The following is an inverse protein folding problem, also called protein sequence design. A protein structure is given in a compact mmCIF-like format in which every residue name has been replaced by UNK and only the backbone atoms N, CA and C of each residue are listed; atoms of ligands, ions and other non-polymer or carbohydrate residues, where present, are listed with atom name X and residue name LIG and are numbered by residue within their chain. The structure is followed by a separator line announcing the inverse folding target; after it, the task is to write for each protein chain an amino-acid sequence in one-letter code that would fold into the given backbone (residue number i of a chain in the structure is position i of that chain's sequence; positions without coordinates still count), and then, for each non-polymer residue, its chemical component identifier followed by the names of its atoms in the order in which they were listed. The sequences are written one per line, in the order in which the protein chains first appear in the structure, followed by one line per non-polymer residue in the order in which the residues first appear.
data_IF_638590161541
#
_entry.id   IF_638590161541
#
_cell.length_a   1.000
_cell.length_b   1.000
_cell.length_c   1.000
_cell.angle_alpha   90.00
_cell.angle_beta   90.00
_cell.angle_gamma   90.00
#
_symmetry.space_group_name_H-M   'P 1'
#
loop_
_entity.id
_entity.type
_entity.pdbx_description
1 polymer ?
#
# COMPACT_ATOMS: atom_id res chain seq x y z
N UNK A 1 0.76 -11.23 14.50
CA UNK A 1 1.05 -10.62 12.70
C UNK A 1 2.40 -10.93 12.19
N UNK A 2 2.96 -11.77 11.14
CA UNK A 2 3.73 -11.87 10.76
C UNK A 2 3.71 -11.43 9.00
N UNK A 3 4.73 -12.26 8.37
CA UNK A 3 5.01 -11.70 6.52
C UNK A 3 3.74 -11.22 5.97
N UNK A 4 2.85 -11.78 6.05
CA UNK A 4 1.22 -11.71 5.26
C UNK A 4 0.40 -9.87 5.78
N UNK A 5 0.84 -9.87 7.28
CA UNK A 5 0.46 -8.12 7.53
C UNK A 5 0.95 -7.01 6.07
N UNK A 6 1.68 -7.21 5.51
CA UNK A 6 1.67 -6.16 4.40
C UNK A 6 0.66 -6.39 3.00
N UNK A 7 0.17 -7.28 3.29
CA UNK A 7 -0.83 -7.62 2.10
C UNK A 7 -2.34 -6.99 2.58
N UNK A 8 -2.36 -7.16 3.87
CA UNK A 8 -3.85 -6.94 4.42
C UNK A 8 -3.77 -5.36 4.37
N UNK A 9 -2.12 -4.85 4.59
CA UNK A 9 -2.45 -3.22 4.99
C UNK A 9 -2.26 -2.70 3.54
N UNK A 10 -1.66 -3.45 2.58
CA UNK A 10 -1.87 -2.66 1.08
C UNK A 10 -3.49 -3.11 0.73
N UNK A 11 -4.35 -4.13 0.80
CA UNK A 11 -5.85 -4.23 0.75
C UNK A 11 -6.73 -3.35 1.14
N UNK A 12 -6.51 -2.86 2.86
CA UNK A 12 -7.27 -1.67 3.23
C UNK A 12 -6.82 -0.59 2.47
N UNK A 13 -5.79 -0.24 2.20
CA UNK A 13 -5.06 1.04 1.61
C UNK A 13 -5.72 1.25 0.61
N UNK A 14 -5.90 -0.02 -0.42
CA UNK A 14 -6.63 0.47 -1.77
C UNK A 14 -8.27 0.68 -1.25
N UNK A 15 -8.95 -0.35 -0.53
CA UNK A 15 -9.95 -0.18 -0.43
C UNK A 15 -10.64 1.14 -0.11
N UNK A 16 -10.09 1.71 1.08
CA UNK A 16 -10.21 3.11 1.51
C UNK A 16 -9.95 4.14 0.48
N UNK A 17 -9.07 4.18 -0.25
CA UNK A 17 -8.47 4.81 -1.60
C UNK A 17 -10.14 5.19 -2.41
N UNK A 18 -10.81 3.99 -2.49
CA UNK A 18 -11.99 3.97 -3.28
C UNK A 18 -13.22 4.20 -2.81
N UNK A 19 -12.97 4.05 -1.16
CA UNK A 19 -14.60 4.46 -0.40
C UNK A 19 -14.23 5.85 -0.37
N UNK A 20 -12.90 6.76 -0.19
CA UNK A 20 -12.92 8.05 -0.01
C UNK A 20 -13.04 8.72 -1.55
N UNK A 21 -13.17 8.17 -2.57
CA UNK A 21 -12.87 8.75 -3.88
C UNK A 21 -11.50 9.05 -4.43
N UNK A 22 -10.25 8.76 -4.05
CA UNK A 22 -9.15 9.39 -4.47
C UNK A 22 -9.00 8.80 -6.02
N UNK A 23 -7.70 9.62 -6.32
CA UNK A 23 -7.33 9.56 -7.62
C UNK A 23 -6.92 8.19 -7.42
N UNK A 24 -6.05 7.55 -6.88
CA UNK A 24 -5.08 6.58 -7.20
C UNK A 24 -5.75 5.25 -5.94
N UNK A 25 -4.91 4.34 -6.13
CA UNK A 25 -4.65 3.26 -4.87
C UNK A 25 -3.86 3.40 -3.92
N UNK A 26 -3.12 4.56 -4.22
CA UNK A 26 -2.25 4.80 -3.25
C UNK A 26 -2.89 6.39 -2.34
N UNK A 27 -3.95 6.61 -1.95
CA UNK A 27 -4.47 7.73 -0.94
C UNK A 27 -4.02 9.06 -2.02
N UNK A 28 -4.19 9.38 -3.22
CA UNK A 28 -4.39 9.60 -4.23
C UNK A 28 -2.73 10.15 -4.73
N UNK A 29 -1.92 9.65 -3.85
CA UNK A 29 -0.52 9.65 -4.20
C UNK A 29 -0.23 9.08 -5.83
N UNK A 30 1.16 9.28 -6.24
CA UNK A 30 1.46 8.41 -7.51
C UNK A 30 2.83 7.34 -7.02
N UNK A 31 3.61 7.68 -5.59
CA UNK A 31 4.65 7.16 -5.05
C UNK A 31 4.15 6.84 -3.51
N UNK A 32 4.86 5.28 -3.18
CA UNK A 32 4.58 4.93 -2.07
C UNK A 32 5.59 3.84 -1.54
N UNK A 33 6.11 3.62 -0.08
CA UNK A 33 7.22 2.71 0.30
C UNK A 33 6.24 1.57 1.01
N UNK A 34 6.47 0.64 0.92
CA UNK A 34 6.42 -0.37 1.70
C UNK A 34 7.59 -0.84 2.62
N UNK A 35 7.73 -1.07 4.32
CA UNK A 35 8.91 -1.66 4.90
C UNK A 35 8.16 -3.06 5.60
N UNK A 36 9.05 -4.04 5.54
CA UNK A 36 9.23 -5.23 6.24
C UNK A 36 10.20 -5.14 7.40
N UNK A 37 9.80 -5.57 8.53
CA UNK A 37 11.48 -5.75 9.05
C UNK A 37 11.05 -7.36 9.97
N UNK A 38 12.17 -8.03 9.67
CA UNK A 38 12.40 -9.45 10.09
C UNK A 38 13.29 -9.47 10.81
N UNK A 39 12.76 -11.20 11.97
CA UNK A 39 13.60 -11.43 12.67
C UNK A 39 15.47 -11.25 12.62
N UNK A 40 15.92 -9.95 13.26
CA UNK A 40 17.46 -9.99 13.47
C UNK A 40 17.41 -8.15 13.16
N UNK A 41 17.96 -7.88 11.98
CA UNK A 41 17.75 -6.11 11.73
C UNK A 41 17.87 -6.24 10.41
N UNK A 42 16.73 -6.99 9.39
CA UNK A 42 16.82 -7.17 8.03
C UNK A 42 15.86 -6.12 7.90
N UNK A 43 15.69 -5.39 6.94
CA UNK A 43 14.67 -4.51 6.53
C UNK A 43 14.24 -4.65 5.29
N UNK A 44 13.03 -4.75 4.61
CA UNK A 44 13.12 -5.22 3.59
C UNK A 44 12.52 -3.78 2.97
N UNK A 45 12.82 -3.28 1.76
CA UNK A 45 12.37 -1.55 1.19
C UNK A 45 11.62 -2.05 0.02
N UNK A 46 10.25 -2.05 0.09
CA UNK A 46 9.82 -1.62 -1.60
C UNK A 46 8.83 -0.33 -2.04
N UNK A 47 9.60 -0.25 -3.57
CA UNK A 47 8.89 1.53 -3.96
C UNK A 47 7.76 0.67 -4.13
N UNK A 48 6.77 1.52 -4.68
CA UNK A 48 5.37 1.29 -4.54
C UNK A 48 5.47 1.90 -5.73
N UNK A 49 4.53 1.71 -6.90
CA UNK A 49 3.87 3.23 -7.65
C UNK A 49 2.34 2.20 -7.87
N UNK A 50 1.53 3.75 -7.33
CA UNK A 50 0.16 3.50 -7.19
C UNK A 50 -0.78 3.81 -8.77
N UNK A 51 -1.96 2.72 -8.68
CA UNK A 51 -2.76 3.09 -10.25
C UNK A 51 -3.74 3.91 -10.10
N UNK A 52 -4.56 4.72 -10.90
CA UNK A 52 -5.48 5.43 -10.74
C UNK A 52 -6.80 4.30 -10.79
N UNK A 53 -7.49 4.81 -9.87
CA UNK A 53 -9.13 4.40 -9.74
C UNK A 53 -9.66 4.97 -10.82
N UNK A 54 -10.52 4.19 -11.73
CA UNK A 54 -11.47 4.42 -12.95
C UNK A 54 -12.11 5.51 -12.75
N UNK A 55 -12.66 6.46 -12.81
CA UNK A 55 -13.69 6.73 -12.58
C UNK A 55 -15.11 5.75 -13.03
N UNK A 56 -16.33 5.83 -12.54
CA UNK A 56 -17.04 5.27 -13.18
C UNK A 56 -18.25 6.07 -13.80
#
# INVERSE_FOLDING_TARGET
MGAPSVLFILDEMRKKSMEEGEATTGEGLEWGVLIGIGLGLTVEVVVLRSVRIAAC
#
